data_IF_089416565831
#
_entry.id   IF_089416565831
#
_cell.length_a   1.000
_cell.length_b   1.000
_cell.length_c   1.000
_cell.angle_alpha   90.00
_cell.angle_beta   90.00
_cell.angle_gamma   90.00
#
_symmetry.space_group_name_H-M   'P 1'
#
loop_
_entity.id
_entity.type
_entity.pdbx_description
1 polymer ?
#
# COMPACT_ATOMS: atom_id res chain seq x y z
N UNK A 1 22.23 -3.95 -14.06
CA UNK A 1 22.48 -3.00 -13.26
C UNK A 1 21.46 -3.19 -11.96
N UNK A 2 22.01 -3.28 -10.55
CA UNK A 2 20.92 -3.84 -9.75
C UNK A 2 19.82 -2.73 -9.83
N UNK A 3 18.82 -3.87 -9.51
CA UNK A 3 17.58 -2.46 -8.84
C UNK A 3 17.10 -2.35 -7.65
N UNK A 4 18.31 -1.29 -7.27
CA UNK A 4 18.48 -0.71 -6.41
C UNK A 4 16.33 -0.03 -5.75
N UNK A 5 15.71 -0.55 -5.69
CA UNK A 5 14.58 -0.38 -5.14
C UNK A 5 14.41 -0.14 -3.73
N UNK A 6 14.27 1.07 -2.52
CA UNK A 6 14.26 0.65 -0.60
C UNK A 6 13.54 2.13 -0.66
N UNK A 7 13.11 1.16 0.14
CA UNK A 7 12.53 2.45 1.21
C UNK A 7 13.39 2.83 2.12
N UNK A 8 14.26 4.42 2.20
CA UNK A 8 15.03 5.15 2.87
C UNK A 8 14.45 5.48 4.32
N UNK A 9 13.59 5.97 4.50
CA UNK A 9 12.60 7.45 5.51
C UNK A 9 11.40 7.40 5.82
N UNK A 10 10.93 7.11 6.52
CA UNK A 10 9.43 7.59 6.50
C UNK A 10 8.67 8.60 6.90
N UNK A 11 8.21 9.66 6.46
CA UNK A 11 7.85 10.74 6.97
C UNK A 11 6.48 10.75 7.88
N UNK A 12 6.75 10.37 9.31
CA UNK A 12 6.01 10.02 10.27
C UNK A 12 4.62 11.53 10.34
N UNK A 13 4.96 12.55 10.39
CA UNK A 13 4.12 13.75 10.28
C UNK A 13 3.37 13.94 9.30
N UNK A 14 3.29 13.13 8.09
CA UNK A 14 2.78 13.04 7.39
C UNK A 14 1.49 12.04 7.21
N UNK A 15 1.20 11.42 8.00
CA UNK A 15 0.29 10.00 8.43
C UNK A 15 -0.88 11.19 8.78
N UNK A 16 -2.00 10.67 7.39
CA UNK A 16 -2.94 10.67 7.60
C UNK A 16 -4.23 9.61 7.27
N UNK A 17 -5.23 9.76 8.35
CA UNK A 17 -5.65 8.94 8.51
C UNK A 17 -7.67 9.04 8.11
N UNK A 18 -7.91 7.44 7.94
CA UNK A 18 -9.90 8.26 8.13
C UNK A 18 -10.27 6.43 8.52
N UNK A 19 -11.70 6.88 8.96
CA UNK A 19 -12.17 5.68 8.75
C UNK A 19 -13.12 5.28 7.87
N UNK A 20 -12.81 4.14 7.81
CA UNK A 20 -13.30 3.53 6.37
C UNK A 20 -14.52 2.38 6.66
N UNK A 21 -14.29 1.68 7.72
CA UNK A 21 -15.90 0.74 8.03
C UNK A 21 -16.52 0.49 9.27
N UNK A 22 -17.42 0.28 9.67
CA UNK A 22 -17.77 -0.03 11.15
C UNK A 22 -17.84 -1.31 11.56
N UNK A 23 -18.30 -2.12 10.43
CA UNK A 23 -18.32 -3.85 10.81
C UNK A 23 -17.68 -4.29 9.28
N UNK A 24 -16.39 -5.30 9.08
CA UNK A 24 -15.69 -5.49 10.46
C UNK A 24 -15.12 -3.56 10.90
N UNK A 25 -14.43 -2.97 11.84
CA UNK A 25 -14.06 -2.19 12.05
C UNK A 25 -13.35 -1.88 11.32
N UNK A 26 -13.00 -1.19 10.12
CA UNK A 26 -11.19 -0.79 9.23
C UNK A 26 -10.80 1.05 9.36
N UNK A 27 -9.93 0.80 9.48
CA UNK A 27 -9.50 2.32 9.14
C UNK A 27 -8.53 2.15 8.10
N UNK A 28 -8.16 3.36 7.15
CA UNK A 28 -7.47 3.87 5.83
C UNK A 28 -6.29 4.65 6.34
N UNK A 29 -5.25 4.92 5.83
CA UNK A 29 -4.48 5.70 5.79
C UNK A 29 -3.52 6.26 4.64
N UNK A 30 -2.59 7.03 4.75
CA UNK A 30 -1.92 7.51 3.59
C UNK A 30 -0.31 7.78 4.22
N UNK A 31 0.83 7.56 4.09
CA UNK A 31 1.82 7.87 4.35
C UNK A 31 2.86 8.26 3.75
N UNK A 32 3.93 9.32 3.41
CA UNK A 32 4.88 9.60 2.48
C UNK A 32 6.11 8.98 3.27
N UNK A 33 7.22 8.24 2.25
CA UNK A 33 7.90 7.94 2.08
C UNK A 33 9.39 8.21 1.28
N UNK A 34 10.79 8.35 1.35
CA UNK A 34 11.26 8.53 0.90
C UNK A 34 11.77 7.28 -0.19
N UNK A 35 12.03 6.59 -1.39
CA UNK A 35 12.42 5.64 -1.81
C UNK A 35 13.10 5.62 -3.05
N UNK A 36 14.81 5.54 -2.56
CA UNK A 36 15.37 5.12 -3.58
C UNK A 36 14.83 4.07 -4.85
N UNK A 37 14.80 4.61 -6.20
CA UNK A 37 15.09 3.90 -7.45
C UNK A 37 16.38 4.06 -7.87
N UNK A 38 16.55 3.74 -9.00
CA UNK A 38 17.99 3.83 -10.02
C UNK A 38 17.94 5.27 -10.75
N UNK A 39 17.79 6.03 -10.52
CA UNK A 39 17.10 7.61 -11.04
C UNK A 39 17.39 8.07 -9.75
N UNK A 40 17.60 8.15 -8.20
CA UNK A 40 17.89 9.28 -7.23
C UNK A 40 16.28 8.98 -6.26
N UNK A 41 16.56 9.48 -5.48
CA UNK A 41 15.59 9.16 -4.04
C UNK A 41 14.59 9.97 -4.37
N UNK A 42 13.34 9.75 -4.57
CA UNK A 42 11.76 10.08 -4.70
C UNK A 42 10.97 9.84 -3.01
N UNK A 43 10.06 11.29 -3.19
CA UNK A 43 9.37 10.87 -1.98
C UNK A 43 8.03 10.09 -3.10
N UNK A 44 7.08 9.37 -2.37
CA UNK A 44 5.93 8.52 -2.85
C UNK A 44 5.24 8.44 -1.46
N UNK A 45 4.02 8.74 -1.84
CA UNK A 45 2.89 8.26 -0.79
C UNK A 45 2.20 6.90 -0.84
N UNK A 46 2.54 6.24 0.30
CA UNK A 46 1.97 4.37 0.28
C UNK A 46 0.77 4.97 1.46
N UNK A 47 -0.09 3.46 0.69
CA UNK A 47 -1.27 3.74 1.35
C UNK A 47 -1.32 2.11 2.42
N UNK A 48 -2.29 2.05 3.44
CA UNK A 48 -2.58 1.08 4.37
C UNK A 48 -3.88 0.97 4.83
N UNK A 49 -3.95 -0.23 5.22
CA UNK A 49 -5.60 -0.34 6.07
C UNK A 49 -5.49 -1.22 7.50
N UNK A 50 -5.79 -0.43 8.42
CA UNK A 50 -5.87 -1.59 9.53
C UNK A 50 -7.37 -2.05 10.02
N UNK A 51 -7.71 -2.96 10.31
CA UNK A 51 -8.55 -3.82 10.93
C UNK A 51 -8.81 -4.02 12.38
N UNK A 52 -9.60 -4.33 12.95
CA UNK A 52 -10.35 -4.78 13.90
C UNK A 52 -9.97 -6.34 14.73
N UNK A 53 -10.73 -6.77 12.89
CA UNK A 53 -10.86 -8.70 12.56
C UNK A 53 -9.50 -9.14 12.52
N UNK A 54 -9.52 -10.39 12.89
CA UNK A 54 -8.10 -11.32 13.02
C UNK A 54 -8.25 -12.59 11.96
N UNK A 55 -8.68 -12.38 10.76
CA UNK A 55 -8.47 -13.36 9.59
C UNK A 55 -6.52 -13.29 9.02
N UNK A 56 -6.59 -14.80 8.67
CA UNK A 56 -5.18 -15.02 7.81
C UNK A 56 -4.32 -14.73 8.61
N UNK A 57 -4.02 -14.90 9.95
CA UNK A 57 -2.68 -14.88 10.73
C UNK A 57 -2.52 -13.67 10.85
N UNK A 58 -3.25 -12.69 10.34
CA UNK A 58 -2.95 -11.04 10.76
C UNK A 58 -3.35 -10.51 12.24
N UNK A 59 -2.43 -9.68 12.80
CA UNK A 59 -2.15 -9.05 13.95
C UNK A 59 -3.01 -8.09 14.06
N UNK A 60 -3.87 -7.95 15.06
CA UNK A 60 -4.98 -7.55 15.31
C UNK A 60 -4.65 -6.04 15.38
N UNK A 61 -4.87 -4.82 14.62
CA UNK A 61 -4.89 -3.68 14.67
C UNK A 61 -3.33 -3.13 14.06
N UNK A 62 -2.62 -4.22 13.60
CA UNK A 62 -1.55 -3.62 12.93
C UNK A 62 -1.80 -3.35 11.55
N UNK A 63 -0.78 -2.54 10.71
CA UNK A 63 -1.75 -1.91 9.46
C UNK A 63 -1.01 -1.88 8.38
N UNK A 64 -1.46 -2.57 7.14
CA UNK A 64 -0.90 -3.69 5.89
C UNK A 64 -1.11 -2.49 4.79
N UNK A 65 -0.19 -2.82 3.75
CA UNK A 65 -0.50 -2.14 2.52
C UNK A 65 -1.35 -2.31 1.34
N UNK A 66 -2.19 -1.35 0.71
CA UNK A 66 -2.50 -1.56 0.02
C UNK A 66 -2.37 -0.91 -1.21
N UNK A 67 -3.04 -1.21 -2.52
CA UNK A 67 -2.40 -0.54 -3.51
C UNK A 67 -3.65 0.08 -4.43
N UNK A 68 -4.53 0.43 -3.09
CA UNK A 68 -6.27 1.07 -3.57
C UNK A 68 -7.16 0.15 -3.03
N UNK A 69 -8.57 0.77 -3.32
CA UNK A 69 -9.34 0.35 -2.72
C UNK A 69 -10.72 0.31 -4.20
N UNK A 70 -11.15 -0.95 -4.26
CA UNK A 70 -11.94 -1.21 -5.07
C UNK A 70 -13.17 -0.28 -5.12
N UNK A 71 -13.85 0.14 -6.17
CA UNK A 71 -14.80 1.32 -6.19
C UNK A 71 -16.24 0.80 -6.68
N UNK A 72 -15.82 -0.02 -8.13
CA UNK A 72 -16.84 -0.97 -8.38
C UNK A 72 -16.85 -2.39 -8.59
N UNK A 73 -18.07 -3.40 -8.45
CA UNK A 73 -18.55 -4.26 -8.44
C UNK A 73 -17.35 -5.50 -9.91
N UNK A 74 -16.76 -6.38 -10.13
CA UNK A 74 -16.06 -6.90 -11.31
C UNK A 74 -14.91 -6.76 -11.61
N UNK A 75 -13.96 -7.00 -12.62
CA UNK A 75 -13.07 -6.83 -13.14
C UNK A 75 -12.13 -5.03 -12.31
N UNK A 76 -10.64 -4.88 -12.28
CA UNK A 76 -10.31 -4.19 -11.83
C UNK A 76 -9.91 -2.98 -13.20
N UNK A 77 -10.66 -1.57 -12.95
CA UNK A 77 -10.84 -1.00 -14.04
C UNK A 77 -10.41 0.40 -13.77
N UNK A 78 -10.56 0.67 -12.20
CA UNK A 78 -10.59 1.98 -11.84
C UNK A 78 -8.78 2.72 -11.36
N UNK A 79 -8.57 1.47 -11.93
CA UNK A 79 -6.75 2.11 -11.38
C UNK A 79 -6.21 2.55 -12.76
N UNK A 80 -4.69 2.76 -12.36
CA UNK A 80 -4.01 2.74 -13.60
C UNK A 80 -3.83 1.39 -14.41
N UNK A 81 -3.75 1.61 -15.45
CA UNK A 81 -3.62 0.57 -16.60
C UNK A 81 -2.86 -0.82 -16.21
N UNK A 82 -1.85 -0.74 -15.16
CA UNK A 82 -0.14 -1.24 -14.53
C UNK A 82 -0.53 -1.89 -13.71
N UNK A 83 -1.80 -1.32 -12.42
CA UNK A 83 -2.27 -1.65 -11.43
C UNK A 83 -3.40 -2.49 -11.29
N UNK A 84 -4.47 -1.98 -12.84
CA UNK A 84 -5.50 -3.18 -12.85
C UNK A 84 -4.89 -4.56 -13.62
N UNK A 85 -3.39 -4.38 -14.58
CA UNK A 85 -3.16 -5.98 -14.89
C UNK A 85 -2.50 -6.44 -13.67
N UNK A 86 -1.70 -5.98 -12.68
CA UNK A 86 -1.15 -6.62 -11.44
C UNK A 86 -2.13 -7.15 -10.20
N UNK A 87 -3.23 -6.20 -10.67
CA UNK A 87 -4.32 -6.70 -9.43
C UNK A 87 -5.28 -7.83 -10.11
N UNK A 88 -5.25 -7.78 -11.84
CA UNK A 88 -6.11 -9.14 -12.34
C UNK A 88 -5.00 -10.12 -12.22
N UNK A 89 -3.79 -10.10 -12.27
CA UNK A 89 -2.80 -11.12 -12.16
C UNK A 89 -2.91 -12.35 -10.81
N UNK A 90 -2.93 -11.42 -9.78
CA UNK A 90 -2.49 -11.68 -8.02
C UNK A 90 -4.05 -11.68 -7.78
N UNK A 91 -5.06 -11.55 -8.19
CA UNK A 91 -6.52 -12.06 -7.75
C UNK A 91 -7.24 -12.86 -8.43
N UNK A 92 -7.94 -13.66 -7.27
CA UNK A 92 -8.52 -14.76 -7.95
C UNK A 92 -9.54 -14.50 -9.04
N UNK A 93 -9.80 -15.24 -10.06
CA UNK A 93 -10.94 -14.55 -11.38
C UNK A 93 -10.51 -13.35 -11.72
N UNK A 94 -9.75 -12.51 -11.63
CA UNK A 94 -9.43 -11.08 -11.79
C UNK A 94 -10.39 -10.32 -11.26
N UNK A 95 -11.85 -10.62 -10.48
CA UNK A 95 -12.82 -10.07 -9.95
C UNK A 95 -12.35 -9.38 -8.52
N UNK A 96 -13.02 -8.35 -8.02
CA UNK A 96 -13.58 -8.24 -6.87
C UNK A 96 -14.59 -7.55 -6.42
N UNK A 97 -14.85 -7.73 -5.05
CA UNK A 97 -16.40 -6.71 -4.53
C UNK A 97 -15.54 -4.96 -4.38
N UNK A 98 -16.56 -3.99 -4.74
CA UNK A 98 -17.05 -3.02 -4.13
C UNK A 98 -16.55 -2.59 -2.42
N UNK A 99 -15.38 -1.78 -2.81
CA UNK A 99 -15.02 -1.68 -1.31
C UNK A 99 -13.57 -2.82 -0.84
N UNK A 100 -13.66 -3.65 -1.69
CA UNK A 100 -12.32 -4.37 -1.04
C UNK A 100 -10.63 -3.94 -1.49
N UNK A 101 -10.26 -4.24 -0.33
CA UNK A 101 -8.78 -3.79 -0.28
C UNK A 101 -7.67 -3.82 -0.97
N UNK A 102 -7.41 -3.35 -2.01
CA UNK A 102 -6.52 -4.17 -3.16
C UNK A 102 -5.25 -4.38 -2.26
N UNK A 103 -5.24 -5.87 -1.84
CA UNK A 103 -3.60 -5.99 -1.32
C UNK A 103 -3.50 -7.53 -1.48
N UNK A 104 -3.96 -8.06 -2.30
CA UNK A 104 -3.36 -9.15 -2.90
C UNK A 104 -1.94 -9.76 -3.55
N UNK A 105 -1.25 -8.54 -3.82
CA UNK A 105 -0.38 -8.46 -4.32
C UNK A 105 0.98 -8.98 -3.20
N UNK A 106 0.60 -8.03 -1.77
CA UNK A 106 1.54 -8.34 -0.22
C UNK A 106 1.11 -9.63 0.05
N UNK A 107 0.44 -10.86 -0.45
CA UNK A 107 0.23 -11.48 0.19
C UNK A 107 0.71 -13.18 -0.70
N UNK A 108 1.37 -12.91 -1.27
CA UNK A 108 2.45 -13.79 -1.99
C UNK A 108 3.20 -15.23 -1.21
N UNK A 109 3.39 -15.96 -2.07
CA UNK A 109 4.07 -17.45 -1.38
C UNK A 109 5.08 -17.21 -0.56
N UNK A 110 4.60 -17.95 0.82
CA UNK A 110 5.63 -17.45 1.91
C UNK A 110 6.24 -18.98 1.76
N UNK A 111 7.59 -18.68 2.15
CA UNK A 111 9.02 -19.46 2.35
C UNK A 111 9.32 -19.89 3.65
N UNK A 112 9.25 -18.62 3.98
CA UNK A 112 10.07 -18.65 5.66
C UNK A 112 8.54 -18.44 6.53
N UNK A 113 8.49 -19.41 6.97
CA UNK A 113 7.38 -19.61 8.59
C UNK A 113 7.06 -18.33 9.67
N UNK A 114 8.34 -17.72 10.08
CA UNK A 114 8.43 -16.48 11.12
C UNK A 114 7.95 -15.08 10.22
N UNK A 115 7.96 -15.31 9.09
CA UNK A 115 7.26 -13.78 8.72
C UNK A 115 5.72 -13.78 8.69
N UNK A 116 5.22 -12.56 8.76
CA UNK A 116 3.52 -12.13 9.00
C UNK A 116 3.14 -12.11 7.74
N UNK A 117 2.37 -12.72 7.07
CA UNK A 117 1.87 -12.23 5.64
C UNK A 117 1.22 -10.91 5.53
N UNK A 118 1.33 -10.67 4.60
CA UNK A 118 0.49 -9.19 3.49
C UNK A 118 1.54 -8.15 3.70
N UNK A 119 2.96 -8.43 3.64
CA UNK A 119 3.81 -7.21 3.48
C UNK A 119 4.73 -7.25 2.24
N UNK A 120 4.53 -8.33 1.92
CA UNK A 120 5.26 -8.81 0.91
C UNK A 120 6.57 -9.74 0.89
N UNK A 121 6.43 -10.75 0.33
CA UNK A 121 7.71 -11.85 0.21
C UNK A 121 9.12 -11.39 -0.01
N UNK A 122 9.74 -10.33 -0.62
CA UNK A 122 10.31 -9.95 -1.34
C UNK A 122 11.41 -9.40 -0.73
N UNK A 123 12.25 -8.26 -0.99
CA UNK A 123 13.08 -7.41 -0.59
C UNK A 123 12.28 -6.41 0.10
N UNK A 124 10.97 -6.11 0.51
CA UNK A 124 10.66 -5.05 1.09
C UNK A 124 10.03 -5.41 1.55
N UNK A 125 10.11 -6.52 2.37
CA UNK A 125 9.43 -7.18 3.38
C UNK A 125 9.48 -6.52 5.33
N UNK A 126 10.55 -6.23 5.41
CA UNK A 126 11.34 -5.29 6.11
C UNK A 126 11.01 -4.39 6.74
N UNK A 127 10.90 -3.30 5.14
CA UNK A 127 10.36 -1.99 5.09
C UNK A 127 8.92 -1.64 5.80
N UNK A 128 8.13 -2.59 4.92
CA UNK A 128 6.83 -2.90 4.42
C UNK A 128 6.32 -2.93 6.32
N UNK A 129 6.64 -3.65 6.81
CA UNK A 129 6.66 -4.14 8.14
C UNK A 129 7.04 -3.06 9.30
N UNK A 130 7.85 -2.54 8.94
CA UNK A 130 8.59 -1.20 9.82
C UNK A 130 7.24 0.06 9.80
N UNK A 131 7.37 -0.01 8.56
CA UNK A 131 5.98 0.83 8.33
C UNK A 131 4.81 0.70 9.08
N UNK A 132 4.39 -0.35 8.60
CA UNK A 132 2.73 -1.03 9.52
C UNK A 132 3.13 -1.24 11.37
N UNK A 133 4.20 -1.10 11.56
CA UNK A 133 4.05 -0.82 12.94
C UNK A 133 4.48 0.44 13.30
N UNK A 134 4.95 1.40 12.84
CA UNK A 134 5.17 2.92 13.14
C UNK A 134 3.87 3.54 12.94
N UNK A 135 2.81 2.96 11.58
CA UNK A 135 1.68 3.78 11.79
C UNK A 135 0.92 3.10 13.13
N UNK A 136 1.10 1.44 13.39
CA UNK A 136 0.08 1.30 14.79
C UNK A 136 0.41 1.97 15.92
N UNK A 137 1.99 2.32 16.11
CA UNK A 137 1.82 3.15 17.46
C UNK A 137 1.43 4.66 17.36
N UNK A 138 1.77 4.98 16.07
CA UNK A 138 1.48 6.42 16.01
C UNK A 138 -0.51 6.78 16.27
N UNK A 139 -0.78 6.02 15.46
CA UNK A 139 -2.65 5.73 15.51
C UNK A 139 -2.88 5.34 16.86
N UNK A 140 -2.76 4.39 18.01
CA UNK A 140 -3.06 4.16 19.00
C UNK A 140 -2.52 5.66 20.34
N UNK A 141 -1.21 6.39 19.81
CA UNK A 141 -0.60 7.56 20.63
C UNK A 141 -1.29 9.02 20.44
N UNK A 142 -2.46 8.71 19.20
CA UNK A 142 -2.96 9.71 18.49
C UNK A 142 -2.13 10.56 17.92
N UNK A 143 -1.24 10.36 17.27
CA UNK A 143 -0.29 11.58 16.16
C UNK A 143 -0.73 11.23 15.07
N UNK A 144 -1.46 11.56 14.56
CA UNK A 144 -1.89 11.61 13.14
C UNK A 144 -2.77 12.49 12.64
N UNK A 145 -3.09 13.13 11.16
CA UNK A 145 -3.75 13.87 10.82
C UNK A 145 -5.36 13.56 10.36
N UNK A 146 -5.88 13.61 10.90
CA UNK A 146 -7.56 13.39 10.47
C UNK A 146 -7.85 14.15 9.17
N UNK A 147 -8.20 12.90 7.92
CA UNK A 147 -8.43 13.73 6.86
C UNK A 147 -9.94 13.15 6.19
N UNK A 148 -11.03 13.66 6.68
CA UNK A 148 -12.31 13.00 6.98
C UNK A 148 -12.56 13.60 5.16
N UNK A 149 -11.96 13.37 3.99
CA UNK A 149 -12.47 13.25 3.02
C UNK A 149 -11.65 11.72 2.55
N UNK A 150 -10.77 11.47 3.50
CA UNK A 150 -9.83 10.15 2.70
C UNK A 150 -10.78 8.99 2.77
N UNK A 151 -11.56 8.63 1.74
CA UNK A 151 -12.26 7.22 0.81
C UNK A 151 -11.44 6.62 0.33
N UNK A 152 -12.17 5.74 -0.33
CA UNK A 152 -11.76 4.96 -1.71
C UNK A 152 -11.04 5.52 -2.97
N UNK A 153 -11.99 6.66 -3.66
CA UNK A 153 -11.70 7.58 -4.59
C UNK A 153 -10.79 8.53 -4.58
N UNK A 154 -10.65 8.83 -2.78
CA UNK A 154 -9.24 9.89 -2.37
C UNK A 154 -7.76 9.02 -2.82
N UNK A 155 -7.85 7.94 -1.89
CA UNK A 155 -6.92 6.83 -1.90
C UNK A 155 -6.51 6.90 -3.39
N UNK A 156 -7.15 5.95 -4.16
CA UNK A 156 -7.34 5.69 -5.68
C UNK A 156 -6.53 6.86 -6.31
N UNK A 157 -7.06 7.88 -6.00
CA UNK A 157 -6.15 9.86 -7.03
C UNK A 157 -5.02 9.74 -6.72
N UNK A 158 -4.99 9.59 -4.89
CA UNK A 158 -3.33 10.09 -4.44
C UNK A 158 -2.61 9.43 -4.96
N UNK A 159 -2.76 7.79 -4.67
CA UNK A 159 -2.16 7.21 -4.76
C UNK A 159 -1.26 6.78 -7.01
N UNK A 160 -2.56 7.13 -7.64
CA UNK A 160 -2.47 7.89 -9.40
C UNK A 160 -1.81 9.13 -9.76
N UNK A 161 -1.97 9.77 -8.85
CA UNK A 161 -1.53 11.33 -9.17
C UNK A 161 -0.23 11.47 -9.62
N UNK A 162 -0.96 12.39 -10.97
CA UNK A 162 0.13 12.75 -11.95
C UNK A 162 1.23 13.80 -11.80
N UNK A 163 1.16 14.16 -10.82
CA UNK A 163 1.68 15.55 -10.34
C UNK A 163 3.46 14.94 -9.60
N UNK A 164 3.84 15.71 -9.68
CA UNK A 164 5.24 15.65 -9.56
C UNK A 164 5.11 15.92 -7.24
N UNK A 165 6.00 15.42 -6.43
CA UNK A 165 6.04 16.04 -5.24
C UNK A 165 7.56 16.95 -5.40
N UNK A 166 7.00 18.20 -4.17
CA UNK A 166 8.72 19.27 -4.53
C UNK A 166 9.89 17.75 -4.16
N UNK A 167 10.98 18.51 -5.37
CA UNK A 167 12.03 17.64 -5.52
C UNK A 167 11.87 16.50 -5.97
N UNK A 168 10.98 15.73 -6.38
CA UNK A 168 10.80 14.49 -7.31
C UNK A 168 11.26 15.27 -8.70
N UNK A 169 11.70 13.76 -9.74
CA UNK A 169 11.53 13.92 -11.02
C UNK A 169 10.74 13.30 -11.89
N UNK A 170 9.88 12.31 -10.97
CA UNK A 170 9.09 11.22 -11.27
C UNK A 170 7.75 11.49 -10.73
N UNK A 171 6.62 11.37 -11.36
CA UNK A 171 5.01 11.84 -10.93
C UNK A 171 4.90 10.88 -9.84
N UNK A 172 4.17 11.33 -8.70
CA UNK A 172 3.27 10.24 -7.58
C UNK A 172 3.13 8.38 -8.18
N UNK A 173 2.18 8.63 -9.74
CA UNK A 173 1.80 7.47 -10.66
C UNK A 173 3.01 6.71 -11.04
N UNK A 174 3.83 7.36 -11.05
CA UNK A 174 5.26 6.49 -11.82
C UNK A 174 5.87 5.70 -10.55
N UNK A 175 6.05 6.68 -9.74
CA UNK A 175 6.90 6.38 -8.52
C UNK A 175 6.23 4.81 -7.60
N UNK A 176 5.55 5.09 -7.57
CA UNK A 176 4.71 3.85 -6.86
C UNK A 176 4.22 2.86 -8.22
N UNK A 177 4.19 3.07 -8.86
CA UNK A 177 3.95 2.12 -10.16
C UNK A 177 5.29 0.73 -10.47
N UNK A 178 6.49 1.52 -10.33
CA UNK A 178 7.82 0.97 -10.34
C UNK A 178 7.76 0.33 -8.80
N UNK A 179 7.18 0.64 -8.02
CA UNK A 179 7.35 0.25 -6.45
C UNK A 179 6.73 -0.79 -6.62
N UNK A 180 5.29 -1.04 -7.08
CA UNK A 180 4.51 -2.41 -7.28
C UNK A 180 4.91 -3.11 -8.11
N UNK A 181 5.77 -2.62 -8.79
CA UNK A 181 5.99 -3.17 -10.54
C UNK A 181 7.44 -4.33 -9.46
N UNK A 182 8.45 -3.67 -9.15
CA UNK A 182 9.16 -4.48 -8.34
C UNK A 182 9.24 -5.61 -7.29
N UNK A 183 7.60 -5.49 -6.66
CA UNK A 183 7.40 -6.23 -5.97
C UNK A 183 6.96 -7.56 -6.69
N UNK A 184 5.93 -6.78 -7.78
CA UNK A 184 5.10 -8.28 -8.57
C UNK A 184 6.05 -8.77 -9.64
N UNK A 185 7.14 -8.38 -9.98
CA UNK A 185 8.34 -9.15 -10.45
C UNK A 185 8.95 -10.58 -9.33
N UNK A 186 8.98 -10.07 -8.41
CA UNK A 186 9.87 -10.85 -7.27
C UNK A 186 8.62 -11.57 -6.63
N UNK A 187 7.24 -11.45 -7.20
CA UNK A 187 5.79 -12.45 -6.69
C UNK A 187 5.32 -13.36 -7.82
N UNK A 188 6.25 -13.27 -8.92
CA UNK A 188 5.80 -13.93 -10.24
C UNK A 188 7.08 -14.78 -10.32
N UNK A 189 8.26 -15.07 -9.73
CA UNK A 189 9.37 -15.17 -9.95
C UNK A 189 9.93 -15.29 -9.15
#
# INVERSE_FOLDING_TARGET
MKNVLRIVKIYEDTFRVNKYSKKPFRVIGLIDVDMEFYYGVERVTLAFYRSSGTNNNKIKGLWYPIVGIKTKEGEFTEFSEYINYVLSSTTLDATAIKGWLAKSIFFGKQYEDWKIPGFSNTKHYDSLYNIGKTLQRHYNEKNYKLMKSLNAMEINRVLALREKYYGNNHTQRENFEKFIEDIFLEFKY
#
